data_IF_138456926056
#
_entry.id   IF_138456926056
#
_cell.length_a   1.000
_cell.length_b   1.000
_cell.length_c   1.000
_cell.angle_alpha   90.00
_cell.angle_beta   90.00
_cell.angle_gamma   90.00
#
_symmetry.space_group_name_H-M   'P 1'
#
loop_
_entity.id
_entity.type
_entity.pdbx_description
1 polymer ?
#
# COMPACT_ATOMS: atom_id res chain seq x y z
N UNK A 1 4.91 1.64 24.28
CA UNK A 1 5.47 2.04 23.28
C UNK A 1 5.37 0.45 22.48
N UNK A 2 4.74 0.43 21.44
CA UNK A 2 4.55 -0.89 21.15
C UNK A 2 6.06 -1.05 20.19
N UNK A 3 6.20 -2.34 20.66
CA UNK A 3 7.62 -3.06 19.72
C UNK A 3 7.17 -3.16 18.35
N UNK A 4 7.05 -2.26 17.77
CA UNK A 4 6.34 -2.19 15.70
C UNK A 4 7.49 -2.88 15.44
N UNK A 5 7.11 -3.73 14.08
CA UNK A 5 7.80 -4.46 13.20
C UNK A 5 8.44 -3.88 12.23
N UNK A 6 9.13 -3.08 12.20
CA UNK A 6 10.27 -1.73 11.25
C UNK A 6 9.71 -2.27 9.58
N UNK A 7 8.78 -2.00 9.20
CA UNK A 7 7.98 -2.18 7.82
C UNK A 7 8.72 -1.88 6.77
N UNK A 8 9.89 -1.01 7.13
CA UNK A 8 10.78 -0.44 5.71
C UNK A 8 12.27 -1.83 5.85
N UNK A 9 12.28 -2.13 7.17
CA UNK A 9 13.24 -3.18 6.98
C UNK A 9 12.70 -4.14 5.58
N UNK A 10 12.06 -4.44 5.58
CA UNK A 10 11.99 -5.66 4.74
C UNK A 10 11.78 -5.21 3.04
N UNK A 11 12.21 -6.47 2.43
CA UNK A 11 12.55 -6.17 0.96
C UNK A 11 11.36 -6.48 0.35
N UNK A 12 11.01 -5.62 -0.68
CA UNK A 12 9.96 -5.45 -1.60
C UNK A 12 10.25 -5.21 -2.79
N UNK A 13 11.31 -5.63 -3.35
CA UNK A 13 11.78 -5.60 -4.73
C UNK A 13 11.12 -6.90 -5.65
N UNK A 14 10.46 -7.66 -5.10
CA UNK A 14 9.90 -8.79 -5.52
C UNK A 14 8.20 -8.43 -5.51
N UNK A 15 7.52 -7.57 -4.95
CA UNK A 15 6.26 -6.95 -4.59
C UNK A 15 6.07 -7.02 -6.08
N UNK A 16 3.93 -7.52 -5.87
CA UNK A 16 3.51 -6.58 -7.46
C UNK A 16 2.97 -5.78 -6.93
N UNK A 17 2.68 -4.88 -7.31
CA UNK A 17 2.28 -3.17 -7.53
C UNK A 17 0.64 -3.18 -8.35
N UNK A 18 -0.37 -3.18 -7.85
CA UNK A 18 -1.70 -3.12 -8.42
C UNK A 18 -1.85 -1.67 -8.87
N UNK A 19 -2.30 -1.10 -9.55
CA UNK A 19 -3.03 0.68 -9.90
C UNK A 19 -4.36 0.04 -9.28
N UNK A 20 -4.89 1.39 -8.77
CA UNK A 20 -6.11 1.72 -8.85
C UNK A 20 -6.60 2.93 -8.91
N UNK A 21 -7.61 3.54 -9.45
CA UNK A 21 -7.62 5.01 -9.15
C UNK A 21 -9.26 5.47 -8.17
N UNK A 22 -9.80 6.32 -8.00
CA UNK A 22 -10.61 7.05 -7.28
C UNK A 22 -10.50 8.09 -6.10
N UNK A 23 -11.61 8.64 -5.10
CA UNK A 23 -11.96 10.02 -4.86
C UNK A 23 -12.61 10.55 -5.85
N UNK A 24 -13.06 11.95 -4.91
CA UNK A 24 -13.88 12.95 -5.93
C UNK A 24 -13.21 13.41 -7.16
N UNK A 25 -12.04 13.56 -6.96
CA UNK A 25 -11.01 13.53 -8.06
C UNK A 25 -10.83 12.77 -8.84
N UNK A 26 -11.10 12.13 -9.99
CA UNK A 26 -11.30 10.47 -10.67
C UNK A 26 -10.21 10.88 -10.91
N UNK A 27 -8.40 11.90 -10.77
CA UNK A 27 -7.13 11.79 -10.98
C UNK A 27 -6.10 11.20 -9.95
N UNK A 28 -7.20 10.39 -8.87
CA UNK A 28 -6.30 10.57 -7.17
C UNK A 28 -5.75 8.87 -7.88
N UNK A 29 -4.67 8.59 -8.30
CA UNK A 29 -4.35 6.91 -8.77
C UNK A 29 -3.23 6.69 -7.61
N UNK A 30 -2.77 5.47 -6.90
CA UNK A 30 -2.44 5.03 -6.21
C UNK A 30 -1.68 3.71 -6.81
N UNK A 31 -0.88 3.00 -6.01
CA UNK A 31 -0.33 1.83 -6.66
C UNK A 31 -0.53 0.77 -5.10
N UNK A 32 -0.85 -0.55 -4.84
CA UNK A 32 -1.10 -1.30 -3.64
C UNK A 32 0.16 -2.20 -4.24
N UNK A 33 0.17 -3.29 -3.20
CA UNK A 33 1.05 -3.85 -2.96
C UNK A 33 1.03 -4.82 -1.89
N UNK A 34 0.96 -6.16 -1.78
CA UNK A 34 0.75 -7.14 -0.66
C UNK A 34 2.67 -7.48 -0.44
N UNK A 35 3.31 -7.27 0.80
CA UNK A 35 4.35 -7.73 1.39
C UNK A 35 4.66 -8.60 2.43
N UNK A 36 3.69 -8.62 2.41
CA UNK A 36 3.91 -9.30 4.03
C UNK A 36 2.52 -10.36 4.43
N UNK A 37 2.08 -10.71 5.39
CA UNK A 37 0.96 -11.29 6.19
C UNK A 37 0.50 -9.62 6.70
N UNK A 38 -0.67 -9.41 6.43
CA UNK A 38 -1.31 -7.80 6.91
C UNK A 38 -0.68 -6.34 6.48
N UNK A 39 0.72 -6.83 5.96
CA UNK A 39 1.78 -5.75 5.63
C UNK A 39 1.79 -5.51 3.84
N UNK A 40 1.51 -3.83 3.78
CA UNK A 40 1.04 -3.53 2.46
C UNK A 40 2.07 -2.19 2.40
N UNK A 41 2.32 -2.25 0.86
CA UNK A 41 3.12 -0.98 0.36
C UNK A 41 2.14 -0.11 -0.81
N UNK A 42 1.91 1.09 -0.36
CA UNK A 42 1.07 2.11 -1.14
C UNK A 42 2.47 2.99 -1.68
N UNK A 43 2.27 2.99 -3.24
CA UNK A 43 3.25 3.91 -3.97
C UNK A 43 2.43 5.04 -4.60
N UNK A 44 2.62 5.92 -5.00
CA UNK A 44 2.26 6.75 -6.13
C UNK A 44 2.37 6.68 -7.32
N UNK A 45 1.18 6.33 -7.89
CA UNK A 45 1.50 6.09 -9.12
C UNK A 45 1.88 7.18 -10.56
N UNK A 46 2.02 8.43 -9.46
CA UNK A 46 2.65 9.61 -10.39
C UNK A 46 4.30 9.33 -10.46
N UNK A 47 4.74 9.21 -9.44
CA UNK A 47 6.48 9.38 -8.97
C UNK A 47 6.48 7.46 -8.83
N UNK A 48 6.59 6.60 -9.46
CA UNK A 48 6.66 5.40 -9.42
C UNK A 48 8.35 5.15 -9.08
N UNK A 49 9.23 5.80 -9.11
CA UNK A 49 10.56 6.03 -8.51
C UNK A 49 10.65 6.47 -6.86
N UNK A 50 9.36 6.90 -6.28
CA UNK A 50 9.95 7.03 -4.75
C UNK A 50 9.18 5.89 -3.71
N UNK A 51 10.18 6.19 -2.79
CA UNK A 51 9.82 4.86 -1.97
C UNK A 51 8.25 5.00 -1.36
N UNK A 52 7.93 3.82 -1.70
CA UNK A 52 6.56 3.67 -1.58
C UNK A 52 6.28 3.48 -0.03
N UNK A 53 5.25 3.70 0.51
CA UNK A 53 5.01 4.11 1.89
C UNK A 53 4.64 2.53 2.54
N UNK A 54 4.99 2.56 4.09
CA UNK A 54 4.00 1.04 4.09
C UNK A 54 3.08 1.14 5.35
N UNK A 55 2.19 -0.08 5.62
CA UNK A 55 1.35 0.17 6.53
C UNK A 55 0.74 -1.53 7.01
N UNK A 56 0.43 -1.62 8.09
CA UNK A 56 -0.40 -2.53 8.33
C UNK A 56 -2.22 -2.86 7.97
N UNK A 57 -2.42 -3.79 7.44
CA UNK A 57 -3.91 -3.59 7.39
C UNK A 57 -4.53 -2.74 7.81
N UNK A 58 -4.55 -2.39 9.48
CA UNK A 58 -5.41 -1.97 10.77
C UNK A 58 -4.53 -0.32 10.04
N UNK A 59 -3.97 0.07 9.87
CA UNK A 59 -3.24 1.36 9.26
C UNK A 59 -3.84 1.70 7.82
N UNK A 60 -3.69 1.03 7.15
CA UNK A 60 -4.08 1.19 5.31
C UNK A 60 -5.69 1.37 5.63
N UNK A 61 -6.88 0.57 6.75
CA UNK A 61 -8.03 0.76 6.76
C UNK A 61 -8.56 1.88 7.46
N UNK A 62 -7.42 2.33 8.56
CA UNK A 62 -7.73 3.70 9.04
C UNK A 62 -7.47 4.81 7.91
N UNK A 63 -6.59 4.69 6.68
CA UNK A 63 -6.23 5.88 5.70
C UNK A 63 -7.63 5.32 4.91
N UNK A 64 -8.54 4.58 5.38
CA UNK A 64 -9.75 4.49 3.93
C UNK A 64 -9.03 3.94 2.80
N UNK A 65 -8.08 3.50 2.77
CA UNK A 65 -7.53 2.09 1.66
C UNK A 65 -7.91 0.99 2.03
N UNK A 66 -8.78 0.21 1.21
CA UNK A 66 -9.29 -0.98 1.14
C UNK A 66 -8.69 -1.82 -0.28
N UNK A 67 -7.67 -2.72 0.13
CA UNK A 67 -7.58 -3.67 -0.98
C UNK A 67 -8.18 -4.39 -1.78
N UNK A 68 -9.77 -4.64 -1.69
CA UNK A 68 -10.10 -5.13 -2.54
C UNK A 68 -10.74 -4.29 -3.98
N UNK A 69 -10.54 -3.00 -3.51
CA UNK A 69 -10.24 -2.06 -4.76
C UNK A 69 -8.98 -1.93 -5.56
N UNK A 70 -8.06 -2.77 -5.56
CA UNK A 70 -6.80 -3.33 -6.29
C UNK A 70 -7.23 -4.53 -6.60
N UNK A 71 -8.39 -5.53 -6.25
CA UNK A 71 -8.59 -6.67 -6.79
C UNK A 71 -7.85 -7.34 -6.05
N UNK A 72 -7.24 -6.89 -4.40
CA UNK A 72 -6.40 -7.91 -3.56
C UNK A 72 -7.35 -8.52 -2.45
N UNK A 73 -6.80 -9.61 -2.00
CA UNK A 73 -7.54 -10.62 -1.25
C UNK A 73 -6.43 -10.29 0.11
N UNK A 74 -7.21 -9.60 1.79
CA UNK A 74 -6.41 -10.03 2.45
C UNK A 74 -6.01 -11.49 3.09
#
# INVERSE_FOLDING_TARGET
>A
MQNGTDLYALDISGASFVKACGGPCTEGCVTLARIGDDLWALGDSKRPEAEPLRFTTEELDAAGIAPERFGLNV
#
